data_IF_509671135089
#
_entry.id   IF_509671135089
#
_cell.length_a   1.000
_cell.length_b   1.000
_cell.length_c   1.000
_cell.angle_alpha   90.00
_cell.angle_beta   90.00
_cell.angle_gamma   90.00
#
_symmetry.space_group_name_H-M   'P 1'
#
loop_
_entity.id
_entity.type
_entity.pdbx_description
1 polymer ?
#
# COMPACT_ATOMS: atom_id res chain seq x y z
N UNK A 1 9.72 7.82 -42.25
CA UNK A 1 10.18 7.34 -41.49
C UNK A 1 10.07 8.53 -40.40
N UNK A 2 8.35 8.03 -39.67
CA UNK A 2 8.73 9.38 -38.82
C UNK A 2 8.91 8.87 -37.32
N UNK A 3 9.93 9.39 -36.87
CA UNK A 3 10.85 9.27 -35.28
C UNK A 3 9.14 9.89 -34.39
N UNK A 4 8.79 8.96 -33.79
CA UNK A 4 8.36 9.23 -32.73
C UNK A 4 8.91 9.78 -31.52
N UNK A 5 9.03 11.03 -31.46
CA UNK A 5 9.73 11.50 -30.27
C UNK A 5 8.78 11.19 -29.09
N UNK A 6 9.65 10.04 -28.58
CA UNK A 6 8.79 10.11 -27.06
C UNK A 6 8.65 10.77 -26.11
N UNK A 7 7.77 11.62 -25.96
CA UNK A 7 7.67 12.57 -24.90
C UNK A 7 7.66 12.37 -23.43
N UNK A 8 8.64 12.92 -22.78
CA UNK A 8 9.45 13.01 -21.71
C UNK A 8 9.02 11.22 -20.77
N UNK A 9 9.91 11.33 -21.12
CA UNK A 9 10.47 10.40 -19.81
C UNK A 9 11.15 11.10 -18.61
N UNK A 10 9.98 11.80 -17.94
CA UNK A 10 10.09 12.41 -16.69
C UNK A 10 10.18 11.21 -15.78
N UNK A 11 10.54 11.41 -14.22
CA UNK A 11 11.45 10.54 -14.26
C UNK A 11 10.50 9.39 -12.86
N UNK A 12 10.42 8.65 -14.04
CA UNK A 12 9.94 7.03 -13.33
C UNK A 12 10.04 6.23 -12.64
N UNK A 13 11.20 6.82 -11.89
CA UNK A 13 11.97 5.90 -11.15
C UNK A 13 12.31 7.10 -9.38
N UNK A 14 11.68 7.94 -9.60
CA UNK A 14 11.52 8.50 -8.19
C UNK A 14 10.24 8.28 -7.45
N UNK A 15 10.88 8.08 -6.03
CA UNK A 15 10.26 7.67 -4.85
C UNK A 15 8.54 8.32 -4.98
N UNK A 16 7.33 8.17 -5.26
CA UNK A 16 6.32 8.75 -4.89
C UNK A 16 6.22 9.78 -3.86
N UNK A 17 5.63 11.20 -3.87
CA UNK A 17 5.71 11.73 -2.33
C UNK A 17 4.35 11.58 -1.86
N UNK A 18 3.32 10.67 -2.23
CA UNK A 18 2.01 10.68 -1.64
C UNK A 18 1.55 9.38 -2.70
N UNK A 19 1.55 8.30 -1.98
CA UNK A 19 1.21 6.72 -3.02
C UNK A 19 0.07 6.48 -2.64
N UNK A 20 -1.00 6.52 -3.74
CA UNK A 20 -2.35 6.21 -3.72
C UNK A 20 -3.02 5.07 -4.69
N UNK A 21 -1.82 4.05 -5.06
CA UNK A 21 -2.06 2.87 -5.85
C UNK A 21 -1.00 2.13 -5.58
N UNK A 22 -1.32 0.54 -5.19
CA UNK A 22 -0.54 -0.32 -5.45
C UNK A 22 0.52 -0.56 -6.38
N UNK A 23 0.13 0.06 -7.63
CA UNK A 23 0.92 -0.13 -8.94
C UNK A 23 1.80 0.88 -8.95
N UNK A 24 2.08 1.97 -8.47
CA UNK A 24 3.15 2.57 -8.09
C UNK A 24 4.15 2.49 -7.23
N UNK A 25 3.67 1.01 -5.47
CA UNK A 25 5.05 1.15 -5.01
C UNK A 25 6.33 0.52 -5.40
N UNK A 26 6.92 1.23 -5.22
CA UNK A 26 8.56 0.77 -5.29
C UNK A 26 9.22 0.13 -4.34
N UNK A 27 10.31 -0.25 -4.69
CA UNK A 27 11.52 -1.03 -3.92
C UNK A 27 11.96 0.18 -2.61
N UNK A 28 12.15 1.30 -3.22
CA UNK A 28 12.58 2.42 -2.98
C UNK A 28 11.78 3.44 -1.73
N UNK A 29 10.31 2.86 -1.84
CA UNK A 29 9.49 3.40 -1.06
C UNK A 29 9.10 2.64 0.23
N UNK A 30 9.81 1.09 -0.07
CA UNK A 30 9.76 0.08 1.30
C UNK A 30 10.89 0.42 1.79
N UNK A 31 11.93 0.93 1.66
CA UNK A 31 13.54 0.86 2.22
C UNK A 31 13.20 1.66 3.34
N UNK A 32 13.15 2.98 3.58
CA UNK A 32 12.71 3.88 4.62
C UNK A 32 11.50 3.43 5.41
N UNK A 33 10.92 3.05 5.13
CA UNK A 33 9.67 2.19 6.40
C UNK A 33 10.83 1.12 7.20
N UNK A 34 11.11 0.16 5.98
CA UNK A 34 11.89 -0.49 6.78
C UNK A 34 13.29 -0.36 7.97
N UNK A 35 14.03 0.64 7.45
CA UNK A 35 14.66 0.90 8.15
C UNK A 35 14.37 1.61 9.60
N UNK A 36 13.08 2.71 9.69
CA UNK A 36 12.29 3.46 10.66
C UNK A 36 11.77 1.96 11.89
N UNK A 37 10.76 1.06 11.14
CA UNK A 37 10.52 0.16 11.51
C UNK A 37 11.53 -1.05 12.42
N UNK A 38 13.15 -1.05 11.27
CA UNK A 38 13.79 -1.56 12.55
C UNK A 38 14.38 -1.17 13.73
N UNK A 39 14.76 0.40 13.32
CA UNK A 39 15.76 0.98 14.36
C UNK A 39 14.16 1.03 15.80
N UNK A 40 12.96 1.05 15.48
CA UNK A 40 11.95 1.30 16.73
C UNK A 40 12.08 0.01 17.00
N UNK A 41 11.63 -0.99 16.38
CA UNK A 41 11.31 -2.55 17.22
C UNK A 41 12.67 -2.85 17.85
N UNK A 42 14.03 -2.24 17.36
CA UNK A 42 15.36 -2.62 18.60
C UNK A 42 15.11 -1.75 19.32
N UNK A 43 14.66 -0.58 19.49
CA UNK A 43 14.90 0.29 20.86
C UNK A 43 13.62 -0.52 21.67
N UNK A 44 12.35 -1.25 21.27
CA UNK A 44 11.81 -1.17 22.17
C UNK A 44 12.12 -2.54 22.78
N UNK A 45 13.19 -3.63 21.60
CA UNK A 45 13.44 -4.36 22.11
C UNK A 45 14.63 -4.24 23.69
N UNK A 46 15.65 -2.99 23.62
CA UNK A 46 16.63 -2.14 24.28
C UNK A 46 16.02 -1.82 25.67
N UNK A 47 14.83 -1.55 25.52
CA UNK A 47 13.90 -1.24 26.57
C UNK A 47 13.60 -2.02 27.37
N UNK A 48 13.40 -3.64 27.11
CA UNK A 48 13.50 -4.57 28.01
C UNK A 48 14.30 -5.28 28.78
N UNK A 49 14.49 -6.03 29.71
CA UNK A 49 15.40 -6.27 30.84
C UNK A 49 15.99 -7.91 30.22
N UNK A 50 17.32 -8.12 29.87
CA UNK A 50 17.68 -9.32 29.55
C UNK A 50 17.20 -10.89 29.73
N UNK A 51 16.77 -11.89 29.22
CA UNK A 51 16.27 -13.18 29.56
C UNK A 51 14.65 -12.74 29.69
N UNK A 52 14.15 -11.61 29.10
CA UNK A 52 13.05 -11.63 29.54
C UNK A 52 11.85 -12.22 28.67
N UNK A 53 10.42 -13.05 28.91
CA UNK A 53 9.97 -13.38 27.65
C UNK A 53 9.29 -12.23 26.93
N UNK A 54 9.49 -10.59 27.55
CA UNK A 54 9.12 -9.47 27.00
C UNK A 54 10.13 -8.99 26.01
N UNK A 55 11.37 -9.16 26.19
CA UNK A 55 12.43 -8.79 25.70
C UNK A 55 12.49 -9.68 23.97
N UNK A 56 12.15 -10.99 24.12
CA UNK A 56 11.65 -12.51 23.13
C UNK A 56 11.43 -11.82 22.21
N UNK A 57 10.20 -11.62 22.72
CA UNK A 57 8.49 -11.17 22.17
C UNK A 57 8.97 -9.64 21.25
N UNK A 58 9.59 -9.05 21.92
CA UNK A 58 10.40 -7.82 21.18
C UNK A 58 10.98 -8.12 19.49
N UNK A 59 11.86 -8.58 20.25
CA UNK A 59 13.03 -8.97 19.10
C UNK A 59 12.26 -9.79 18.18
N UNK A 60 11.81 -11.16 18.46
CA UNK A 60 10.46 -12.07 17.59
C UNK A 60 9.94 -10.96 16.56
N UNK A 61 9.02 -10.04 17.03
CA UNK A 61 9.14 -8.97 16.35
C UNK A 61 9.51 -8.26 15.53
N UNK A 62 10.43 -7.67 15.99
CA UNK A 62 11.47 -7.37 14.76
C UNK A 62 11.80 -8.06 13.79
N UNK A 63 12.31 -9.35 13.93
CA UNK A 63 12.25 -10.43 12.49
C UNK A 63 11.02 -10.42 12.29
N UNK A 64 10.04 -10.54 12.39
CA UNK A 64 8.89 -11.19 11.98
C UNK A 64 8.68 -9.81 10.50
N UNK A 65 8.61 -8.67 11.12
CA UNK A 65 8.51 -7.31 10.59
C UNK A 65 9.82 -7.50 9.40
N UNK A 66 10.90 -7.33 9.96
CA UNK A 66 12.01 -7.47 8.57
C UNK A 66 11.71 -8.67 7.72
N UNK A 67 11.40 -9.66 8.05
CA UNK A 67 11.39 -10.73 6.97
C UNK A 67 9.97 -10.16 6.03
N UNK A 68 8.56 -9.54 6.71
CA UNK A 68 8.06 -9.13 6.00
C UNK A 68 8.09 -8.12 4.99
N UNK A 69 9.43 -6.89 5.48
CA UNK A 69 9.59 -6.02 4.38
C UNK A 69 10.81 -6.45 3.80
N UNK A 70 11.21 -7.91 3.31
CA UNK A 70 12.12 -8.55 2.59
C UNK A 70 10.86 -9.50 1.73
N UNK A 71 10.08 -9.69 2.25
CA UNK A 71 8.55 -10.38 1.34
C UNK A 71 8.45 -9.89 0.65
N UNK A 72 7.90 -8.03 0.96
CA UNK A 72 7.09 -7.13 -0.16
C UNK A 72 8.43 -6.74 -0.89
N UNK A 73 9.53 -6.81 -0.73
CA UNK A 73 10.47 -6.16 -1.25
C UNK A 73 10.44 -7.14 -2.63
N UNK A 74 10.99 -8.90 -2.51
CA UNK A 74 10.68 -9.59 -3.29
C UNK A 74 9.42 -9.44 -4.45
N UNK A 75 8.30 -9.00 -4.02
CA UNK A 75 7.09 -9.14 -4.60
C UNK A 75 7.32 -7.68 -5.39
N UNK A 76 7.91 -7.17 -5.17
CA UNK A 76 7.87 -5.84 -6.15
C UNK A 76 8.81 -5.88 -7.20
N UNK A 77 9.94 -6.57 -6.67
CA UNK A 77 10.99 -7.08 -7.88
C UNK A 77 10.67 -7.82 -8.96
N UNK A 78 9.88 -8.66 -8.43
CA UNK A 78 8.25 -9.51 -9.29
C UNK A 78 7.48 -8.44 -10.30
N UNK A 79 7.05 -7.88 -9.73
CA UNK A 79 5.90 -6.82 -10.19
C UNK A 79 7.00 -6.03 -11.37
N UNK A 80 8.19 -5.27 -11.06
CA UNK A 80 8.72 -4.85 -12.08
C UNK A 80 9.31 -5.65 -13.14
N UNK A 81 9.65 -6.79 -13.36
CA UNK A 81 10.21 -7.78 -14.13
C UNK A 81 8.88 -8.17 -15.23
N UNK A 82 7.01 -8.14 -14.54
CA UNK A 82 6.16 -8.41 -15.52
C UNK A 82 6.24 -7.28 -15.89
N UNK A 83 6.15 -6.15 -15.29
CA UNK A 83 5.92 -4.73 -16.18
C UNK A 83 6.85 -4.56 -17.42
N UNK A 84 8.18 -5.12 -17.09
CA UNK A 84 9.04 -5.03 -17.92
C UNK A 84 8.95 -5.95 -19.62
N UNK A 85 9.03 -7.18 -18.66
CA UNK A 85 8.84 -8.21 -20.06
C UNK A 85 7.43 -8.68 -20.34
N UNK A 86 6.27 -8.06 -19.58
CA UNK A 86 4.74 -8.15 -20.34
C UNK A 86 4.17 -9.32 -20.40
N UNK A 87 4.11 -9.82 -20.14
CA UNK A 87 3.69 -11.08 -19.63
C UNK A 87 2.59 -10.81 -18.49
N UNK A 88 2.16 -9.71 -18.54
CA UNK A 88 0.62 -9.11 -18.17
C UNK A 88 -0.61 -9.33 -18.75
N UNK A 89 -0.31 -10.92 -19.15
CA UNK A 89 -1.17 -11.54 -19.66
C UNK A 89 -1.88 -12.50 -19.04
N UNK A 90 -1.45 -12.98 -18.06
CA UNK A 90 -2.14 -13.76 -17.15
C UNK A 90 -3.18 -13.45 -16.47
N UNK A 91 -4.15 -12.85 -16.07
CA UNK A 91 -4.79 -11.83 -15.52
C UNK A 91 -5.08 -12.57 -14.09
N UNK A 92 -4.88 -13.43 -14.15
CA UNK A 92 -4.65 -14.19 -12.25
C UNK A 92 -3.71 -13.97 -11.49
N UNK A 93 -2.35 -13.78 -12.30
CA UNK A 93 -1.24 -13.84 -11.38
C UNK A 93 -1.23 -12.41 -11.29
N UNK A 94 -0.82 -11.87 -12.37
CA UNK A 94 -0.72 -10.26 -11.96
C UNK A 94 -1.99 -9.67 -11.10
N UNK A 95 -2.95 -9.68 -10.88
CA UNK A 95 -4.19 -9.55 -10.07
C UNK A 95 -3.85 -9.71 -8.63
N UNK A 96 -3.36 -10.91 -8.70
CA UNK A 96 -3.07 -11.36 -7.05
C UNK A 96 -1.76 -11.01 -6.43
N UNK A 97 -1.13 -10.52 -7.34
CA UNK A 97 0.07 -9.76 -7.18
C UNK A 97 -0.16 -8.59 -6.68
N UNK A 98 -0.75 -7.72 -7.42
CA UNK A 98 -1.17 -6.21 -7.44
C UNK A 98 -2.16 -6.28 -5.84
N UNK A 99 -2.75 -6.82 -5.24
CA UNK A 99 -3.80 -7.23 -4.34
C UNK A 99 -2.67 -7.60 -3.17
N UNK A 100 -1.58 -8.37 -3.08
CA UNK A 100 -0.53 -8.43 -2.35
C UNK A 100 0.54 -7.88 -1.80
N UNK A 101 0.61 -6.62 -2.89
CA UNK A 101 1.55 -5.98 -2.27
C UNK A 101 1.00 -4.77 -1.72
N UNK A 102 -0.07 -4.43 -2.22
CA UNK A 102 -1.33 -3.14 -1.24
C UNK A 102 -1.21 -3.76 0.15
N UNK A 103 -2.10 -5.39 0.15
CA UNK A 103 -1.97 -6.11 1.55
C UNK A 103 -1.06 -5.58 2.35
N UNK A 104 0.51 -6.08 1.81
CA UNK A 104 1.57 -6.56 2.92
C UNK A 104 1.79 -4.62 3.33
N UNK A 105 1.87 -3.84 1.82
CA UNK A 105 2.20 -2.27 2.25
C UNK A 105 1.37 -1.96 3.61
N UNK A 106 -0.05 -2.21 3.49
CA UNK A 106 -1.07 -1.61 4.44
C UNK A 106 -0.20 -2.12 5.73
N UNK A 107 -0.20 -3.32 6.22
CA UNK A 107 0.09 -3.99 7.02
C UNK A 107 1.32 -3.81 7.75
N UNK A 108 2.70 -3.15 6.86
CA UNK A 108 3.48 -2.66 7.55
C UNK A 108 3.42 -0.85 7.63
N UNK A 109 2.45 -0.32 7.20
CA UNK A 109 2.10 0.88 7.49
C UNK A 109 0.72 0.74 8.93
N UNK A 110 0.08 0.16 8.99
CA UNK A 110 -0.68 0.08 10.35
C UNK A 110 0.50 0.07 11.56
N UNK A 111 1.45 -1.21 10.94
CA UNK A 111 2.50 -1.38 12.15
C UNK A 111 3.51 0.13 12.58
N UNK A 112 4.11 0.58 11.35
CA UNK A 112 4.59 2.01 11.82
C UNK A 112 3.71 3.22 12.57
N UNK A 113 2.42 3.34 12.11
CA UNK A 113 1.34 4.19 12.74
C UNK A 113 1.03 3.46 14.29
N UNK A 114 1.60 2.97 15.02
CA UNK A 114 1.48 2.87 16.22
C UNK A 114 3.15 3.28 16.95
N UNK A 115 3.87 4.41 16.15
CA UNK A 115 5.02 4.90 16.68
C UNK A 115 4.80 6.01 15.80
N UNK A 116 3.52 6.76 15.38
CA UNK A 116 3.47 7.99 14.59
C UNK A 116 4.06 9.11 15.27
N UNK A 117 3.77 9.13 16.67
CA UNK A 117 4.67 9.99 17.70
C UNK A 117 6.50 10.63 17.45
N UNK A 118 6.92 9.48 16.36
CA UNK A 118 8.34 9.76 16.46
C UNK A 118 8.51 10.70 15.51
N UNK A 119 9.79 11.32 15.77
CA UNK A 119 10.10 12.73 15.44
C UNK A 119 10.50 12.24 13.56
N UNK A 120 10.71 10.70 13.35
CA UNK A 120 11.35 10.22 12.22
C UNK A 120 10.26 9.39 11.12
N UNK A 121 9.25 9.36 12.38
CA UNK A 121 7.98 9.20 11.42
C UNK A 121 7.40 10.19 10.08
N UNK A 122 7.19 9.45 9.09
CA UNK A 122 6.96 10.05 7.78
C UNK A 122 5.61 10.09 7.11
N UNK A 123 4.74 11.26 7.30
CA UNK A 123 3.63 10.96 6.89
C UNK A 123 2.88 10.58 5.59
N UNK A 124 3.96 10.11 4.70
CA UNK A 124 3.38 9.71 3.66
C UNK A 124 3.72 8.41 3.41
N UNK A 125 3.47 7.40 4.92
CA UNK A 125 3.64 5.61 5.21
C UNK A 125 1.74 6.15 5.30
N UNK A 126 0.92 5.92 4.23
CA UNK A 126 -0.47 5.34 4.70
C UNK A 126 -0.56 4.38 3.87
N UNK A 127 -1.90 3.67 3.82
CA UNK A 127 -2.09 2.42 3.41
C UNK A 127 -2.65 3.44 1.93
N UNK A 128 -2.82 2.14 1.19
CA UNK A 128 -2.75 2.69 -0.09
C UNK A 128 -4.48 1.77 -0.57
N UNK A 129 -5.30 3.36 -0.89
CA UNK A 129 -6.89 3.16 -1.16
C UNK A 129 -6.72 2.42 -2.47
N UNK A 130 -6.18 2.06 -3.49
CA UNK A 130 -6.66 1.47 -4.50
C UNK A 130 -4.88 0.95 -5.11
N UNK A 131 -6.07 -0.34 -5.97
CA UNK A 131 -4.61 -1.00 -6.34
C UNK A 131 -4.15 -0.32 -7.35
N UNK A 132 -4.75 0.32 -8.52
CA UNK A 132 -4.47 0.91 -10.04
C UNK A 132 -5.72 1.69 -10.05
N UNK A 133 -5.10 2.70 -11.10
CA UNK A 133 -6.54 3.29 -12.17
C UNK A 133 -8.35 2.84 -11.84
N UNK A 134 -7.76 1.49 -12.72
CA UNK A 134 -9.00 1.08 -13.17
C UNK A 134 -9.53 0.68 -11.69
N UNK A 135 -9.65 0.29 -10.83
CA UNK A 135 -10.08 -0.36 -9.53
C UNK A 135 -10.13 1.06 -8.58
N UNK A 136 -9.72 2.12 -8.88
CA UNK A 136 -10.38 3.66 -8.57
C UNK A 136 -11.54 4.01 -9.32
N UNK A 137 -11.35 4.17 -10.66
CA UNK A 137 -12.45 4.20 -11.54
C UNK A 137 -13.99 3.12 -10.76
N UNK A 138 -13.79 2.34 -10.89
CA UNK A 138 -14.47 1.11 -10.28
C UNK A 138 -15.29 1.50 -8.95
N UNK A 139 -14.25 1.53 -8.36
CA UNK A 139 -14.35 1.68 -6.89
C UNK A 139 -15.72 3.42 -6.53
N UNK A 140 -15.18 3.91 -7.77
CA UNK A 140 -15.87 5.22 -7.87
C UNK A 140 -17.19 4.97 -8.03
N UNK A 141 -17.39 4.18 -9.20
CA UNK A 141 -18.86 4.01 -9.91
C UNK A 141 -19.47 3.25 -8.71
N UNK A 142 -19.02 2.23 -8.10
CA UNK A 142 -19.75 1.58 -6.93
C UNK A 142 -20.28 2.27 -6.03
N UNK A 143 -19.12 3.26 -5.31
CA UNK A 143 -19.93 4.33 -4.54
C UNK A 143 -20.71 5.49 -5.15
N UNK A 144 -20.28 5.75 -6.25
CA UNK A 144 -21.19 7.22 -6.62
C UNK A 144 -22.78 6.30 -6.85
N UNK A 145 -22.78 4.95 -7.10
CA UNK A 145 -23.95 4.75 -7.41
C UNK A 145 -25.10 4.34 -5.57
N UNK A 146 -24.27 3.99 -5.30
CA UNK A 146 -24.64 4.28 -3.37
C UNK A 146 -25.21 5.00 -2.79
N UNK A 147 -25.00 6.52 -3.54
CA UNK A 147 -25.13 7.85 -3.20
C UNK A 147 -26.27 8.62 -3.51
N UNK A 148 -26.32 7.80 -5.62
CA UNK A 148 -27.78 8.06 -6.55
C UNK A 148 -29.01 7.45 -6.05
N UNK A 149 -29.28 6.39 -5.28
CA UNK A 149 -30.16 6.08 -4.76
C UNK A 149 -30.52 6.42 -3.44
N UNK A 150 -30.67 8.01 -3.37
CA UNK A 150 -31.57 8.89 -2.82
C UNK A 150 -32.68 9.37 -2.90
N UNK A 151 -33.97 8.42 -2.72
CA UNK A 151 -34.97 8.74 -2.61
C UNK A 151 -36.03 9.45 -3.66
N UNK A 152 -36.30 8.35 -4.12
CA UNK A 152 -37.77 8.28 -4.95
C UNK A 152 -38.63 7.81 -3.25
N UNK A 153 -39.10 8.73 -2.90
CA UNK A 153 -39.82 8.97 -1.96
C UNK A 153 -41.37 9.50 -2.86
N UNK A 154 -41.98 9.11 -3.79
CA UNK A 154 -42.98 9.32 -4.45
C UNK A 154 -43.93 9.47 -3.24
N UNK A 155 -44.18 10.79 -2.50
CA UNK A 155 -45.79 11.03 -2.42
C UNK A 155 -46.81 10.51 -2.64
N UNK A 156 -47.25 9.72 -1.47
CA UNK A 156 -48.69 9.31 -1.61
C UNK A 156 -49.86 10.16 -1.71
N UNK A 157 -50.22 10.92 -2.79
CA UNK A 157 -51.26 12.03 -2.19
C UNK A 157 -52.69 11.41 -1.92
N UNK A 158 -52.86 11.95 -0.57
CA UNK A 158 -54.16 11.70 0.08
C UNK A 158 -55.18 12.25 -0.66
N UNK A 159 -56.12 10.92 -1.00
CA UNK A 159 -57.46 11.90 -1.47
C UNK A 159 -58.15 11.07 -0.31
N UNK A 160 -58.76 12.31 0.61
CA UNK A 160 -60.10 12.63 1.03
C UNK A 160 -60.87 12.60 -0.28
N UNK A 161 -62.01 11.78 -0.02
CA UNK A 161 -63.53 12.07 -0.07
C UNK A 161 -64.41 10.69 0.17
#
# INVERSE_FOLDING_TARGET
MIHRDIPGAEPLLAPAVILEFSDDLRVADVSPLRDFLAARLNELARDQEEGTDARWAAEHLARTIDAACRDLTDALVSWEMELTEGDISRPGHVQRLRQNLGTDWDRLVRTAQRYADHPDYLPRWRPLRYCCVEHAEFVEQALGDATDSGILYSDNPRHDN
#
